data_IF_743895018063
#
_entry.id   IF_743895018063
#
_cell.length_a   1.000
_cell.length_b   1.000
_cell.length_c   1.000
_cell.angle_alpha   90.00
_cell.angle_beta   90.00
_cell.angle_gamma   90.00
#
_symmetry.space_group_name_H-M   'P 1'
#
loop_
_entity.id
_entity.type
_entity.pdbx_description
1 polymer ?
#
# COMPACT_ATOMS: atom_id res chain seq x y z
N UNK A 1 -12.79 32.47 4.36
CA UNK A 1 -13.37 31.81 3.11
C UNK A 1 -12.16 30.49 3.00
N UNK A 2 -12.24 29.71 3.60
CA UNK A 2 -11.13 27.91 3.20
C UNK A 2 -12.31 27.24 1.74
N UNK A 3 -11.32 27.34 1.10
CA UNK A 3 -11.97 26.57 -0.52
C UNK A 3 -11.78 25.36 -0.12
N UNK A 4 -12.59 24.44 -0.44
CA UNK A 4 -13.04 23.42 -0.40
C UNK A 4 -12.09 22.18 -0.54
N UNK A 5 -11.48 21.15 0.53
CA UNK A 5 -10.63 20.27 0.43
C UNK A 5 -10.26 19.50 -0.85
N UNK A 6 -11.16 19.23 -1.53
CA UNK A 6 -11.78 18.21 -2.68
C UNK A 6 -11.05 19.29 -3.72
N UNK A 7 -10.69 20.33 -3.89
CA UNK A 7 -9.86 20.75 -5.09
C UNK A 7 -8.47 20.53 -5.04
N UNK A 8 -8.09 20.05 -4.01
CA UNK A 8 -6.71 19.83 -3.71
C UNK A 8 -6.11 18.63 -4.78
N UNK A 9 -6.73 18.27 -5.90
CA UNK A 9 -6.44 17.11 -6.27
C UNK A 9 -5.90 17.48 -7.72
N UNK A 10 -5.62 18.65 -8.16
CA UNK A 10 -4.95 19.61 -8.78
C UNK A 10 -3.38 20.09 -8.55
N UNK A 11 -3.24 19.41 -7.22
CA UNK A 11 -1.46 19.72 -7.14
C UNK A 11 -0.60 18.83 -7.96
N UNK A 12 -0.31 19.32 -9.05
CA UNK A 12 0.90 19.05 -9.74
C UNK A 12 1.97 17.91 -8.65
N UNK A 13 2.29 16.23 -9.39
CA UNK A 13 3.10 16.36 -8.33
C UNK A 13 4.51 16.59 -8.44
N UNK A 14 5.06 16.68 -6.62
CA UNK A 14 5.75 17.89 -6.87
C UNK A 14 6.89 17.61 -7.46
N UNK A 15 7.55 18.61 -8.14
CA UNK A 15 8.94 18.20 -9.19
C UNK A 15 9.40 17.69 -8.64
N UNK A 16 9.81 16.21 -8.66
CA UNK A 16 10.80 15.50 -8.00
C UNK A 16 12.09 15.91 -8.38
N UNK A 17 12.49 16.77 -7.28
CA UNK A 17 14.15 16.84 -6.82
C UNK A 17 14.80 16.35 -7.67
N UNK A 18 16.25 16.13 -8.39
CA UNK A 18 17.01 15.22 -8.81
C UNK A 18 17.52 14.01 -8.06
N UNK A 19 16.55 12.76 -8.15
CA UNK A 19 16.50 11.75 -6.95
C UNK A 19 16.94 11.06 -7.27
N UNK A 20 18.07 10.04 -6.24
CA UNK A 20 19.12 9.58 -6.59
C UNK A 20 18.15 7.97 -6.79
N UNK A 21 18.79 7.50 -8.26
CA UNK A 21 18.15 6.02 -8.57
C UNK A 21 17.80 5.35 -7.71
N UNK A 22 18.64 4.90 -6.87
CA UNK A 22 18.56 4.53 -5.22
C UNK A 22 17.45 4.33 -4.92
N UNK A 23 16.95 5.80 -4.55
CA UNK A 23 15.45 6.52 -3.47
C UNK A 23 14.47 6.61 -4.50
N UNK A 24 14.30 6.21 -5.78
CA UNK A 24 13.73 6.06 -6.92
C UNK A 24 12.81 4.66 -6.77
N UNK A 25 14.03 3.53 -6.53
CA UNK A 25 13.87 1.90 -6.33
C UNK A 25 13.04 1.92 -5.01
N UNK A 26 13.86 2.18 -4.04
CA UNK A 26 13.28 2.17 -2.55
C UNK A 26 11.58 2.82 -2.48
N UNK A 27 11.27 4.10 -2.77
CA UNK A 27 10.24 4.46 -2.91
C UNK A 27 9.37 3.61 -3.40
N UNK A 28 9.35 3.33 -4.97
CA UNK A 28 8.60 2.45 -5.73
C UNK A 28 8.39 1.14 -5.16
N UNK A 29 9.05 0.63 -4.43
CA UNK A 29 9.28 -0.66 -3.98
C UNK A 29 8.56 -0.60 -2.66
N UNK A 30 8.81 0.30 -1.81
CA UNK A 30 7.69 0.88 -0.57
C UNK A 30 6.32 0.76 -0.93
N UNK A 31 6.07 1.43 -1.53
CA UNK A 31 4.35 1.93 -2.18
C UNK A 31 3.80 0.71 -2.67
N UNK A 32 4.94 -0.12 -3.32
CA UNK A 32 4.14 -1.13 -4.05
C UNK A 32 3.74 -2.23 -2.76
N UNK A 33 4.66 -2.33 -1.63
CA UNK A 33 4.77 -3.55 -0.74
C UNK A 33 3.41 -2.82 -0.25
N UNK A 34 3.51 -1.80 -0.04
CA UNK A 34 2.26 -1.30 0.99
C UNK A 34 0.70 -1.08 0.39
N UNK A 35 0.98 -0.81 -0.82
CA UNK A 35 -0.20 -1.31 -2.00
C UNK A 35 -0.85 -2.94 -1.44
N UNK A 36 -0.03 -3.87 -1.72
CA UNK A 36 -0.05 -5.18 -1.73
C UNK A 36 -0.66 -5.41 -0.17
N UNK A 37 0.24 -5.17 0.31
CA UNK A 37 -0.77 -5.35 1.96
C UNK A 37 -2.28 -4.90 2.32
N UNK A 38 -2.28 -3.69 1.91
CA UNK A 38 -3.77 -3.20 1.62
C UNK A 38 -4.91 -3.95 0.94
N UNK A 39 -4.47 -4.61 0.30
CA UNK A 39 -4.98 -5.54 -0.90
C UNK A 39 -4.89 -6.95 -0.35
N UNK A 40 -3.98 -7.53 0.44
CA UNK A 40 -3.83 -8.67 0.94
C UNK A 40 -5.14 -8.31 2.37
N UNK A 41 -5.16 -7.52 2.84
CA UNK A 41 -6.13 -7.39 4.35
C UNK A 41 -7.53 -7.05 3.62
N UNK A 42 -7.95 -6.35 2.46
CA UNK A 42 -9.09 -6.34 1.87
C UNK A 42 -9.62 -7.81 1.80
N UNK A 43 -8.31 -8.30 1.08
CA UNK A 43 -9.22 -9.68 0.20
C UNK A 43 -9.59 -11.22 1.60
N UNK A 44 -8.66 -11.04 2.73
CA UNK A 44 -9.05 -11.55 3.75
C UNK A 44 -10.21 -11.23 4.79
N UNK A 45 -10.80 -9.81 4.83
CA UNK A 45 -11.84 -9.54 4.91
C UNK A 45 -13.07 -9.51 4.51
N UNK A 46 -13.11 -9.52 2.74
CA UNK A 46 -13.85 -9.93 2.14
C UNK A 46 -14.12 -11.79 1.94
N UNK A 47 -13.17 -12.75 2.42
CA UNK A 47 -13.20 -14.16 2.56
C UNK A 47 -13.62 -14.54 4.06
N UNK A 48 -13.54 -13.44 4.89
CA UNK A 48 -14.20 -13.41 6.02
C UNK A 48 -15.67 -13.30 6.15
N UNK A 49 -16.23 -12.01 5.64
CA UNK A 49 -17.31 -11.77 6.04
C UNK A 49 -18.24 -12.80 4.56
N UNK A 50 -17.53 -13.43 3.07
CA UNK A 50 -18.35 -14.76 2.61
C UNK A 50 -18.51 -15.98 3.78
N UNK A 51 -17.36 -15.99 4.39
CA UNK A 51 -17.49 -17.28 4.92
C UNK A 51 -18.63 -17.12 5.94
N UNK A 52 -18.78 -15.56 7.02
CA UNK A 52 -20.09 -15.38 7.89
C UNK A 52 -21.01 -15.14 7.18
N UNK A 53 -21.24 -14.81 5.74
CA UNK A 53 -22.75 -15.06 4.88
C UNK A 53 -23.10 -16.27 4.67
N UNK A 54 -22.29 -17.48 4.56
CA UNK A 54 -22.49 -18.70 4.24
C UNK A 54 -22.85 -19.17 5.82
N UNK A 55 -22.32 -18.98 6.96
CA UNK A 55 -22.75 -19.70 8.01
C UNK A 55 -24.19 -19.06 8.39
N UNK A 56 -24.43 -17.56 8.32
CA UNK A 56 -25.17 -17.04 8.84
C UNK A 56 -26.90 -17.19 7.83
N UNK A 57 -26.40 -17.45 6.24
CA UNK A 57 -27.45 -17.18 5.51
C UNK A 57 -27.93 -15.69 5.10
N UNK A 58 -27.75 -14.70 5.89
CA UNK A 58 -27.95 -13.46 5.49
C UNK A 58 -26.61 -12.50 5.49
N UNK A 59 -26.78 -11.71 4.66
CA UNK A 59 -25.79 -10.40 4.21
C UNK A 59 -25.79 -9.17 5.69
N UNK A 60 -25.24 -9.06 6.33
CA UNK A 60 -24.89 -8.36 7.37
C UNK A 60 -23.35 -7.45 7.08
N UNK A 61 -22.70 -7.44 6.00
CA UNK A 61 -21.32 -6.69 5.59
C UNK A 61 -21.70 -5.14 5.91
N UNK A 62 -22.91 -4.42 5.44
CA UNK A 62 -22.70 -3.58 6.06
C UNK A 62 -23.15 -2.85 7.72
N UNK A 63 -23.56 -3.87 8.32
CA UNK A 63 -23.34 -3.78 9.79
C UNK A 63 -21.97 -3.59 10.51
N UNK A 64 -20.80 -4.37 9.63
CA UNK A 64 -19.18 -4.52 9.64
C UNK A 64 -18.67 -3.28 10.11
N UNK A 65 -17.58 -3.25 10.78
CA UNK A 65 -16.93 -1.90 11.03
C UNK A 65 -15.63 -2.12 9.87
N UNK A 66 -15.53 -1.04 9.19
CA UNK A 66 -14.06 -0.96 8.19
C UNK A 66 -13.01 -2.21 8.98
N UNK A 67 -11.59 -2.54 8.33
CA UNK A 67 -11.10 -3.36 9.12
C UNK A 67 -9.71 -1.83 8.85
N UNK A 68 -9.22 -1.82 10.13
CA UNK A 68 -8.46 -1.21 10.58
C UNK A 68 -6.87 -2.03 10.03
N UNK A 69 -6.15 -1.05 9.19
CA UNK A 69 -4.58 -1.80 9.08
C UNK A 69 -4.33 -2.37 10.26
N UNK A 70 -3.71 -3.46 9.74
CA UNK A 70 -3.06 -4.19 11.09
C UNK A 70 -1.61 -4.89 10.85
N UNK A 71 -1.33 -4.32 9.60
CA UNK A 71 -0.02 -4.59 9.69
C UNK A 71 1.33 -2.85 9.63
N UNK A 72 2.26 -2.93 10.28
CA UNK A 72 3.01 -1.79 10.57
C UNK A 72 4.47 -2.24 10.09
N UNK A 73 5.03 -1.61 9.32
CA UNK A 73 6.53 -2.14 9.41
C UNK A 73 7.30 -1.51 10.86
N UNK A 74 7.81 -1.99 11.37
CA UNK A 74 8.94 -1.81 12.15
C UNK A 74 10.17 -1.21 11.72
N UNK A 75 10.33 -0.08 12.52
CA UNK A 75 11.33 1.33 12.19
C UNK A 75 12.38 0.24 11.68
N UNK A 76 13.11 -1.29 11.92
CA UNK A 76 13.93 -1.71 12.11
C UNK A 76 13.84 -2.86 10.56
N UNK A 77 12.62 -3.37 10.65
CA UNK A 77 12.46 -4.32 9.07
C UNK A 77 12.14 -3.00 8.10
N UNK A 78 11.64 -1.58 8.39
CA UNK A 78 12.23 -1.05 7.28
C UNK A 78 13.75 -0.45 6.67
N UNK A 79 14.04 -0.27 7.73
CA UNK A 79 15.76 -0.09 7.49
C UNK A 79 16.52 -1.54 6.71
N UNK A 80 16.01 -2.66 7.30
CA UNK A 80 16.31 -4.05 6.09
C UNK A 80 15.64 -3.46 4.81
N UNK A 81 14.81 -3.53 4.57
CA UNK A 81 13.70 -3.27 3.03
C UNK A 81 15.00 -2.07 2.56
N UNK A 82 15.52 -0.86 3.19
CA UNK A 82 15.94 -0.04 2.73
C UNK A 82 17.68 -0.65 2.11
N UNK A 83 18.20 -1.48 3.03
CA UNK A 83 19.41 -2.04 2.13
C UNK A 83 19.61 -2.80 1.39
N UNK A 84 18.09 -3.70 1.06
CA UNK A 84 18.10 -4.56 0.00
C UNK A 84 17.62 -3.78 -1.26
N UNK A 85 17.04 -2.96 -0.96
CA UNK A 85 16.71 -2.42 -2.08
C UNK A 85 17.69 -1.20 -2.87
N UNK A 86 18.80 -0.78 -1.88
CA UNK A 86 19.73 -0.30 -2.47
C UNK A 86 20.22 -0.99 -2.99
N UNK A 87 20.62 -2.24 -3.11
CA UNK A 87 21.78 -3.12 -3.97
C UNK A 87 20.82 -3.66 -5.79
N UNK A 88 19.69 -3.15 -5.57
CA UNK A 88 18.45 -3.23 -6.90
C UNK A 88 19.18 -1.92 -7.85
N UNK A 89 19.44 -2.78 -8.86
CA UNK A 89 19.76 -1.83 -10.04
C UNK A 89 18.33 -0.97 -10.72
N UNK A 90 18.37 -0.07 -10.73
CA UNK A 90 16.98 0.34 -11.13
C UNK A 90 16.12 -0.47 -12.19
N UNK A 91 17.27 -0.68 -13.29
CA UNK A 91 16.16 -1.76 -14.40
C UNK A 91 15.88 -2.75 -14.12
N UNK A 92 16.16 -3.52 -13.17
CA UNK A 92 15.33 -4.07 -12.41
C UNK A 92 14.38 -4.18 -11.11
N UNK A 93 13.94 -2.93 -10.97
CA UNK A 93 12.49 -2.63 -10.28
C UNK A 93 11.58 -3.16 -10.56
N UNK A 94 10.85 -2.79 -12.10
CA UNK A 94 10.22 -3.22 -12.40
C UNK A 94 9.63 -5.01 -12.50
N UNK A 95 10.76 -5.70 -13.22
CA UNK A 95 10.74 -7.08 -12.67
C UNK A 95 10.74 -7.68 -11.31
N UNK A 96 11.17 -6.99 -10.42
CA UNK A 96 10.52 -7.31 -9.16
C UNK A 96 9.43 -7.09 -8.49
N UNK A 97 8.41 -6.28 -9.11
CA UNK A 97 7.13 -6.08 -8.44
C UNK A 97 6.71 -7.20 -9.56
N UNK A 98 6.99 -7.37 -10.86
CA UNK A 98 5.85 -8.34 -11.55
C UNK A 98 5.84 -9.99 -11.19
N UNK A 99 7.30 -10.25 -10.29
CA UNK A 99 7.47 -11.32 -9.58
C UNK A 99 6.53 -11.95 -8.25
#
# INVERSE_FOLDING_TARGET
>A
MALIPWLRWNEAPPRLSPRRPAEMVLETLMMELAGQMREAERQQWERSNALRKVCTGVDYSWLASAPRPTYDLSPGERLQLEDVCAKIHPSYCGPAILR
#
